data_IF_038918457143
#
_entry.id   IF_038918457143
#
_cell.length_a   1.000
_cell.length_b   1.000
_cell.length_c   1.000
_cell.angle_alpha   90.00
_cell.angle_beta   90.00
_cell.angle_gamma   90.00
#
_symmetry.space_group_name_H-M   'P 1'
#
loop_
_entity.id
_entity.type
_entity.pdbx_description
1 polymer ?
#
# COMPACT_ATOMS: atom_id res chain seq x y z
N UNK A 1 -18.60 -37.55 7.25
CA UNK A 1 -18.76 -36.58 5.83
C UNK A 1 -18.96 -35.58 6.11
N UNK A 2 -17.29 -35.10 5.33
CA UNK A 2 -17.14 -33.37 5.41
C UNK A 2 -17.71 -32.84 3.61
N UNK A 3 -18.80 -32.15 4.03
CA UNK A 3 -19.48 -30.93 2.65
C UNK A 3 -18.28 -30.52 1.81
N UNK A 4 -18.51 -30.52 0.47
CA UNK A 4 -17.88 -29.90 -0.52
C UNK A 4 -18.08 -28.63 -0.26
N UNK A 5 -17.21 -27.64 -0.08
CA UNK A 5 -17.22 -26.40 -0.10
C UNK A 5 -17.00 -26.17 -2.12
N UNK A 6 -17.85 -24.95 -2.75
CA UNK A 6 -17.52 -24.77 -3.92
C UNK A 6 -16.02 -24.48 -4.46
N UNK A 7 -15.66 -24.82 -5.40
CA UNK A 7 -14.04 -24.71 -5.78
C UNK A 7 -14.41 -22.94 -6.81
N UNK A 8 -14.28 -21.85 -6.60
CA UNK A 8 -14.74 -20.98 -7.05
C UNK A 8 -14.00 -21.10 -8.33
N UNK A 9 -14.40 -20.69 -9.84
CA UNK A 9 -13.92 -21.36 -10.64
C UNK A 9 -12.82 -20.18 -11.38
N UNK A 10 -11.73 -20.64 -11.38
CA UNK A 10 -10.34 -19.89 -11.60
C UNK A 10 -10.44 -17.97 -12.88
N UNK A 11 -11.60 -18.84 -14.20
CA UNK A 11 -11.75 -18.19 -14.83
C UNK A 11 -12.63 -16.92 -14.26
N UNK A 12 -13.54 -16.83 -13.28
CA UNK A 12 -14.15 -15.52 -12.43
C UNK A 12 -12.92 -14.30 -11.90
N UNK A 13 -12.36 -14.94 -11.58
CA UNK A 13 -11.54 -14.25 -11.24
C UNK A 13 -10.46 -13.66 -11.83
N UNK A 14 -10.04 -14.39 -13.22
CA UNK A 14 -9.09 -13.94 -14.18
C UNK A 14 -10.05 -12.58 -14.55
N UNK A 15 -11.53 -12.93 -14.68
CA UNK A 15 -12.54 -11.76 -15.46
C UNK A 15 -12.96 -10.25 -14.74
N UNK A 16 -12.77 -10.61 -13.62
CA UNK A 16 -13.03 -9.62 -12.24
C UNK A 16 -11.34 -8.95 -12.24
N UNK A 17 -9.94 -9.45 -12.71
CA UNK A 17 -9.03 -9.11 -12.84
C UNK A 17 -8.84 -8.08 -13.66
N UNK A 18 -9.24 -8.98 -15.43
CA UNK A 18 -9.21 -7.94 -16.08
C UNK A 18 -10.35 -6.95 -16.33
N UNK A 19 -11.35 -6.61 -15.79
CA UNK A 19 -12.42 -6.05 -15.80
C UNK A 19 -11.84 -4.74 -14.67
N UNK A 20 -11.16 -5.05 -13.55
CA UNK A 20 -10.25 -3.82 -12.83
C UNK A 20 -9.03 -3.55 -13.52
N UNK A 21 -8.68 -4.08 -14.41
CA UNK A 21 -7.29 -3.83 -15.33
C UNK A 21 -7.96 -2.67 -16.30
N UNK A 22 -8.80 -2.99 -16.77
CA UNK A 22 -9.40 -1.88 -17.71
C UNK A 22 -9.91 -0.62 -17.47
N UNK A 23 -10.71 -1.10 -16.34
CA UNK A 23 -11.91 0.11 -15.43
C UNK A 23 -10.30 1.13 -14.97
N UNK A 24 -9.33 1.05 -14.25
CA UNK A 24 -7.78 1.18 -14.19
C UNK A 24 -7.69 2.26 -15.29
N UNK A 25 -7.11 1.51 -16.36
CA UNK A 25 -6.39 1.78 -17.41
C UNK A 25 -7.60 2.80 -18.34
N UNK A 26 -8.58 2.58 -18.35
CA UNK A 26 -9.60 3.78 -19.14
C UNK A 26 -10.31 4.95 -18.12
N UNK A 27 -9.85 5.09 -16.71
CA UNK A 27 -9.58 6.01 -15.87
C UNK A 27 -8.24 6.57 -16.15
N UNK A 28 -7.17 6.22 -16.60
CA UNK A 28 -5.50 6.98 -16.66
C UNK A 28 -6.35 7.39 -18.35
N UNK A 29 -6.46 7.19 -19.28
CA UNK A 29 -6.45 7.14 -20.43
C UNK A 29 -7.47 8.68 -20.55
N UNK A 30 -8.58 8.42 -19.42
CA UNK A 30 -9.39 9.93 -19.49
C UNK A 30 -8.65 10.98 -18.80
N UNK A 31 -7.78 10.59 -17.56
CA UNK A 31 -7.30 11.54 -16.95
C UNK A 31 -5.75 12.31 -17.83
N UNK A 32 -5.36 11.51 -18.35
CA UNK A 32 -4.61 11.93 -19.25
C UNK A 32 -4.93 12.83 -20.71
N UNK A 33 -5.79 12.33 -21.53
CA UNK A 33 -6.56 12.78 -22.10
C UNK A 33 -7.18 14.60 -22.25
N UNK A 34 -7.62 14.61 -20.40
CA UNK A 34 -7.90 15.53 -20.05
C UNK A 34 -6.82 16.65 -19.29
N UNK A 35 -5.86 16.33 -19.24
CA UNK A 35 -4.11 16.87 -18.73
C UNK A 35 -3.46 17.30 -19.71
N UNK A 36 -3.40 18.28 -19.59
CA UNK A 36 -2.33 19.19 -20.71
C UNK A 36 -0.71 18.69 -19.98
N UNK A 37 -0.39 17.57 -20.49
CA UNK A 37 1.01 17.09 -19.84
C UNK A 37 2.52 18.02 -20.09
N UNK A 38 2.27 18.61 -20.68
CA UNK A 38 3.21 20.16 -20.99
C UNK A 38 2.45 21.05 -19.62
N UNK A 39 1.88 21.53 -19.35
CA UNK A 39 1.36 22.51 -18.29
C UNK A 39 1.96 21.91 -16.98
N UNK A 40 1.60 20.44 -16.80
CA UNK A 40 1.92 19.72 -15.80
C UNK A 40 3.71 19.39 -15.43
N UNK A 41 4.12 19.60 -16.33
CA UNK A 41 5.77 19.57 -16.11
C UNK A 41 5.96 20.68 -16.34
N UNK A 42 6.02 21.70 -16.52
CA UNK A 42 5.86 23.29 -16.62
C UNK A 42 5.71 23.62 -15.29
N UNK A 43 4.57 23.30 -14.48
CA UNK A 43 3.92 23.46 -13.24
C UNK A 43 5.13 22.44 -12.55
N UNK A 44 5.11 21.34 -12.32
CA UNK A 44 6.50 20.45 -11.92
C UNK A 44 8.09 21.23 -11.69
N UNK A 45 8.43 21.90 -12.50
CA UNK A 45 9.90 22.31 -12.35
C UNK A 45 10.11 23.65 -12.18
N UNK A 46 8.32 24.59 -11.60
CA UNK A 46 8.69 25.69 -11.17
C UNK A 46 7.93 25.48 -10.09
N UNK A 47 7.84 24.57 -9.37
CA UNK A 47 8.00 23.63 -8.20
C UNK A 47 8.36 24.39 -6.79
N UNK A 48 7.81 25.05 -6.11
CA UNK A 48 8.71 25.70 -5.07
C UNK A 48 9.29 24.95 -4.35
N UNK A 49 10.39 24.39 -4.24
CA UNK A 49 11.79 23.60 -3.31
C UNK A 49 11.06 23.84 -1.65
N UNK A 50 10.24 25.07 -1.41
CA UNK A 50 9.80 25.40 -0.21
C UNK A 50 8.47 24.60 0.16
N UNK A 51 7.82 24.74 -0.89
CA UNK A 51 6.58 23.72 -0.46
C UNK A 51 6.67 22.24 -0.11
N UNK A 52 7.58 22.12 -0.95
CA UNK A 52 8.13 20.82 -1.48
C UNK A 52 8.42 20.27 0.27
N UNK A 53 9.58 21.45 0.28
CA UNK A 53 10.16 20.66 2.51
C UNK A 53 9.03 20.94 2.97
N UNK A 54 8.51 21.26 2.87
CA UNK A 54 7.38 21.69 3.87
C UNK A 54 6.15 20.30 3.72
N UNK A 55 5.74 20.77 2.53
CA UNK A 55 5.26 19.09 2.54
C UNK A 55 5.86 17.81 3.01
N UNK A 56 7.13 17.75 2.60
CA UNK A 56 8.47 16.31 3.35
C UNK A 56 8.17 16.56 4.80
N UNK A 57 8.04 17.56 5.89
CA UNK A 57 7.68 17.98 6.78
C UNK A 57 7.17 17.80 7.58
N UNK A 58 5.67 17.92 7.18
CA UNK A 58 4.64 17.63 7.90
C UNK A 58 3.92 15.82 7.61
N UNK A 59 4.80 15.52 6.20
CA UNK A 59 4.75 14.20 6.02
C UNK A 59 5.56 13.11 7.15
N UNK A 60 6.49 13.48 7.53
CA UNK A 60 7.98 13.23 8.78
C UNK A 60 7.12 13.48 10.02
N UNK A 61 6.54 14.63 10.39
CA UNK A 61 5.42 14.76 11.57
C UNK A 61 4.43 13.71 11.34
N UNK A 62 3.70 13.48 10.46
CA UNK A 62 2.95 12.67 10.55
C UNK A 62 3.01 10.97 10.83
N UNK A 63 4.03 10.73 9.82
CA UNK A 63 4.86 9.44 10.49
C UNK A 63 5.60 9.21 12.15
N UNK A 64 5.96 10.56 12.45
CA UNK A 64 6.36 10.65 13.82
C UNK A 64 5.44 9.86 14.57
N UNK A 65 4.00 10.53 14.44
CA UNK A 65 2.63 11.14 15.16
C UNK A 65 2.51 9.30 15.39
N UNK A 66 2.15 8.91 14.10
CA UNK A 66 1.62 7.37 13.74
C UNK A 66 2.79 6.59 14.56
N UNK A 67 3.94 6.25 14.83
CA UNK A 67 4.69 5.91 15.66
C UNK A 67 4.64 6.25 16.89
N UNK A 68 4.42 7.29 17.85
CA UNK A 68 4.24 7.45 18.99
C UNK A 68 3.05 7.30 19.27
N UNK A 69 2.26 6.90 18.60
CA UNK A 69 -0.04 6.53 18.57
C UNK A 69 0.63 4.53 18.90
N UNK A 70 1.54 4.31 17.84
CA UNK A 70 1.63 2.63 17.89
C UNK A 70 2.66 2.43 19.47
N UNK A 71 3.01 3.13 19.94
CA UNK A 71 4.43 3.24 20.74
C UNK A 71 3.43 3.35 22.47
N UNK A 72 2.64 4.00 22.28
CA UNK A 72 1.84 4.45 23.41
C UNK A 72 0.52 3.22 23.39
N UNK A 73 0.64 2.32 22.29
CA UNK A 73 -0.56 1.51 22.51
C UNK A 73 0.28 0.40 22.76
N UNK A 74 1.01 0.12 22.52
CA UNK A 74 2.46 -1.47 23.01
C UNK A 74 2.66 -0.99 24.30
N UNK A 75 2.93 -0.07 24.71
CA UNK A 75 2.58 0.44 26.33
C UNK A 75 1.83 0.11 27.07
N UNK A 76 0.35 0.48 26.64
CA UNK A 76 -0.62 -0.13 27.10
C UNK A 76 -0.95 -1.28 27.40
N UNK A 77 -0.27 -2.11 26.47
CA UNK A 77 -0.09 -3.67 26.42
C UNK A 77 0.81 -4.00 27.52
N UNK A 78 1.84 -3.50 27.82
CA UNK A 78 3.15 -3.51 29.21
C UNK A 78 4.09 -4.49 27.60
N UNK A 79 4.15 -4.13 26.58
CA UNK A 79 5.08 -4.53 25.94
C UNK A 79 5.90 -3.69 25.61
N UNK A 80 7.28 -3.28 25.78
CA UNK A 80 8.28 -2.71 26.29
C UNK A 80 9.46 -2.83 25.33
N UNK A 81 9.02 -1.95 23.90
CA UNK A 81 9.49 -2.08 22.62
C UNK A 81 10.76 -0.88 22.90
N UNK A 82 12.40 -1.03 22.47
CA UNK A 82 13.12 -0.23 22.02
C UNK A 82 12.83 1.24 21.02
N UNK A 83 12.29 2.31 21.25
CA UNK A 83 12.08 3.41 20.35
C UNK A 83 12.58 3.11 19.15
N UNK A 84 14.11 2.74 18.72
CA UNK A 84 14.44 2.42 17.56
C UNK A 84 14.27 1.47 17.16
N UNK A 85 13.80 0.49 17.94
CA UNK A 85 13.11 -0.77 17.02
C UNK A 85 11.88 -0.57 16.21
N UNK A 86 10.80 0.16 17.05
CA UNK A 86 9.46 0.83 16.54
C UNK A 86 9.95 1.87 15.30
N UNK A 87 11.01 2.27 15.40
CA UNK A 87 11.21 3.53 13.94
C UNK A 87 11.70 2.52 12.59
N UNK A 88 12.50 1.73 13.18
CA UNK A 88 12.74 0.56 11.85
C UNK A 88 11.37 -0.22 11.55
N UNK A 89 10.35 -1.25 12.32
CA UNK A 89 9.62 -1.79 12.02
C UNK A 89 9.01 -0.58 11.33
N UNK A 90 8.33 0.20 11.80
CA UNK A 90 7.73 1.13 11.10
C UNK A 90 8.52 2.02 9.74
N UNK A 91 9.04 1.97 9.40
CA UNK A 91 9.94 1.98 8.37
C UNK A 91 9.58 1.20 7.32
N UNK A 92 9.78 0.17 7.66
CA UNK A 92 9.28 -1.42 6.67
C UNK A 92 7.89 -1.38 6.62
N UNK A 93 7.73 -1.12 7.16
CA UNK A 93 5.93 -1.11 7.24
C UNK A 93 5.31 -0.39 6.26
N UNK A 94 6.36 1.44 6.06
CA UNK A 94 5.80 2.04 5.42
C UNK A 94 6.48 1.77 3.90
N UNK A 95 7.29 1.33 3.68
CA UNK A 95 7.86 0.58 2.67
C UNK A 95 6.90 -0.29 2.22
N UNK A 96 6.58 -1.18 2.42
CA UNK A 96 5.47 -2.21 2.26
C UNK A 96 4.21 -1.81 1.79
N UNK A 97 4.06 -1.31 2.66
CA UNK A 97 2.44 -0.21 1.98
C UNK A 97 2.36 0.62 1.03
N UNK A 98 3.74 0.94 0.32
CA UNK A 98 4.03 1.97 -0.65
C UNK A 98 4.43 0.99 -1.73
N UNK A 99 5.36 0.04 -1.33
CA UNK A 99 5.83 -0.50 -2.55
C UNK A 99 5.25 -1.99 -3.51
N UNK A 100 4.09 -2.40 -2.04
CA UNK A 100 3.31 -3.59 -2.15
C UNK A 100 1.78 -3.13 -2.43
N UNK A 101 1.37 -3.43 -3.78
CA UNK A 101 0.04 -3.30 -4.31
C UNK A 101 -1.22 -3.50 -3.66
N UNK A 102 -0.54 -4.78 -2.52
CA UNK A 102 -1.06 -5.63 -1.66
C UNK A 102 -0.12 -6.18 -0.82
N UNK A 103 -0.46 -5.57 0.51
CA UNK A 103 0.56 -6.01 1.39
C UNK A 103 0.81 -7.20 2.11
N UNK A 104 -0.17 -8.01 1.60
CA UNK A 104 0.29 -9.35 2.01
C UNK A 104 -0.20 -10.30 0.95
N UNK A 105 -0.76 -9.80 -0.28
CA UNK A 105 -1.91 -10.55 -1.02
C UNK A 105 -0.75 -11.32 -2.54
N UNK A 106 0.82 -11.45 -2.07
CA UNK A 106 1.55 -12.52 -2.55
C UNK A 106 1.45 -13.78 -1.81
N UNK A 107 2.11 -13.51 -0.45
CA UNK A 107 2.86 -14.34 0.36
C UNK A 107 1.45 -15.39 0.83
N UNK A 108 0.50 -14.68 0.98
CA UNK A 108 -1.04 -15.30 0.87
C UNK A 108 -1.45 -16.62 -0.19
N UNK A 109 -1.12 -16.45 -1.47
CA UNK A 109 -1.01 -17.65 -2.10
C UNK A 109 -0.27 -18.28 -2.39
N UNK A 110 1.21 -18.16 -2.07
CA UNK A 110 2.51 -18.85 -2.00
C UNK A 110 1.82 -19.74 -0.40
N UNK A 111 1.24 -19.54 0.40
CA UNK A 111 1.13 -20.68 1.50
C UNK A 111 -0.07 -21.27 1.04
N UNK A 112 -0.98 -21.30 0.29
CA UNK A 112 -2.01 -22.12 -0.40
C UNK A 112 -1.06 -22.89 -1.62
N UNK A 113 -1.03 -22.37 -1.86
CA UNK A 113 0.36 -23.99 -2.82
C UNK A 113 1.10 -24.54 -2.09
N UNK A 114 1.88 -24.43 -1.08
CA UNK A 114 2.47 -25.13 -0.46
C UNK A 114 2.01 -25.93 1.11
N UNK A 115 0.42 -25.34 1.41
CA UNK A 115 -0.42 -26.18 2.31
C UNK A 115 -1.16 -27.25 1.45
N UNK A 116 -1.16 -27.62 -0.03
CA UNK A 116 -1.12 -28.57 -0.51
C UNK A 116 -1.00 -30.46 0.31
N UNK A 117 -1.66 -31.01 0.75
CA UNK A 117 -1.65 -31.80 1.93
C UNK A 117 -0.24 -32.78 1.15
N UNK A 118 0.50 -33.23 2.32
CA UNK A 118 1.28 -34.72 1.59
C UNK A 118 0.45 -35.45 1.65
#
# INVERSE_FOLDING_TARGET
>A
MPSSQPEASSTRRYVLLALKISVSLALLAVLFSRIDVGRLWAGARNASLLWLSAALALYLVNVLASIWRWHLLLRAQHVAIRRRSLLETFLIACFFNNFLPSNIGGDVIRIRDTARPA
#
